data_IF_981384744458
#
_entry.id   IF_981384744458
#
_cell.length_a   1.000
_cell.length_b   1.000
_cell.length_c   1.000
_cell.angle_alpha   90.00
_cell.angle_beta   90.00
_cell.angle_gamma   90.00
#
_symmetry.space_group_name_H-M   'P 1'
#
loop_
_entity.id
_entity.type
_entity.pdbx_description
1 polymer ?
#
# COMPACT_ATOMS: atom_id res chain seq x y z
N UNK A 1 16.40 43.70 -42.63
CA UNK A 1 15.21 42.65 -42.97
C UNK A 1 15.14 41.25 -42.35
N UNK A 2 14.46 41.56 -40.99
CA UNK A 2 13.17 42.12 -40.28
C UNK A 2 12.25 40.97 -41.08
N UNK A 3 12.33 39.98 -40.19
CA UNK A 3 10.90 39.29 -40.25
C UNK A 3 10.97 38.41 -38.86
N UNK A 4 9.95 39.23 -38.16
CA UNK A 4 9.35 38.58 -36.79
C UNK A 4 8.39 37.13 -37.61
N UNK A 5 8.73 36.35 -36.53
CA UNK A 5 7.80 35.62 -36.22
C UNK A 5 6.63 35.43 -34.96
N UNK A 6 5.31 35.59 -35.12
CA UNK A 6 4.52 36.36 -34.37
C UNK A 6 3.92 34.77 -33.54
N UNK A 7 4.67 34.80 -31.87
CA UNK A 7 3.60 33.67 -31.41
C UNK A 7 1.99 34.06 -31.07
N UNK A 8 1.44 32.99 -31.37
CA UNK A 8 -0.13 32.66 -31.42
C UNK A 8 -0.09 32.55 -30.10
N UNK A 9 -1.07 32.80 -29.22
CA UNK A 9 -2.23 32.13 -27.83
C UNK A 9 -2.68 30.94 -27.99
N UNK A 10 -1.41 29.98 -27.61
CA UNK A 10 -2.73 28.70 -28.09
C UNK A 10 -4.42 29.16 -27.27
N UNK A 11 -5.32 28.74 -28.17
CA UNK A 11 -6.23 28.43 -27.12
C UNK A 11 -6.78 27.69 -26.63
N UNK A 12 -7.17 28.15 -25.11
CA UNK A 12 -7.57 27.08 -23.93
C UNK A 12 -8.98 26.41 -24.58
N UNK A 13 -8.99 24.77 -25.24
CA UNK A 13 -10.09 24.22 -24.68
C UNK A 13 -10.25 24.00 -23.28
N UNK A 14 -11.74 24.05 -23.22
CA UNK A 14 -12.55 23.73 -21.68
C UNK A 14 -12.12 22.18 -21.63
N UNK A 15 -11.65 21.56 -20.42
CA UNK A 15 -11.61 20.30 -19.87
C UNK A 15 -12.43 19.62 -20.23
N UNK A 16 -12.87 18.43 -20.55
CA UNK A 16 -13.81 17.85 -20.57
C UNK A 16 -15.00 17.68 -18.82
N UNK A 17 -16.27 17.47 -18.85
CA UNK A 17 -16.65 17.83 -17.29
C UNK A 17 -16.50 16.36 -16.56
N UNK A 18 -15.76 16.69 -15.23
CA UNK A 18 -15.24 15.58 -14.33
C UNK A 18 -16.07 14.21 -14.65
N UNK A 19 -16.59 13.01 -14.88
CA UNK A 19 -17.45 12.00 -14.48
C UNK A 19 -17.75 12.13 -13.20
N UNK A 20 -19.12 12.74 -13.15
CA UNK A 20 -19.94 12.38 -11.53
C UNK A 20 -18.84 11.06 -10.75
N UNK A 21 -18.47 11.08 -9.80
CA UNK A 21 -18.32 9.77 -9.36
C UNK A 21 -19.50 9.06 -9.16
N UNK A 22 -19.67 7.48 -9.83
CA UNK A 22 -20.74 6.48 -9.51
C UNK A 22 -20.02 6.04 -8.19
N UNK A 23 -20.02 6.47 -7.09
CA UNK A 23 -20.00 5.85 -5.96
C UNK A 23 -20.57 4.34 -6.13
N UNK A 24 -19.15 3.93 -6.42
CA UNK A 24 -19.18 2.10 -6.57
C UNK A 24 -19.89 1.74 -4.61
N UNK A 25 -20.74 0.77 -4.67
CA UNK A 25 -21.13 0.81 -3.81
C UNK A 25 -19.37 -0.30 -2.67
N UNK A 26 -18.90 0.83 -2.31
CA UNK A 26 -17.64 0.72 -1.55
C UNK A 26 -17.92 0.06 -0.23
N UNK A 27 -18.44 -0.87 -0.02
CA UNK A 27 -18.57 -1.51 1.41
C UNK A 27 -17.71 -1.94 1.85
N UNK A 28 -16.64 -1.55 3.08
CA UNK A 28 -15.82 -2.12 3.82
C UNK A 28 -16.05 -3.17 4.02
N UNK A 29 -15.10 -4.02 3.58
CA UNK A 29 -14.61 -5.85 3.78
C UNK A 29 -13.87 -5.52 5.01
N UNK A 30 -14.86 -5.94 5.94
CA UNK A 30 -13.93 -6.15 7.38
C UNK A 30 -13.04 -8.30 7.32
N UNK A 31 -12.12 -8.39 7.69
CA UNK A 31 -11.41 -9.52 7.55
C UNK A 31 -12.46 -10.34 8.99
N UNK A 32 -12.67 -11.59 8.61
CA UNK A 32 -13.39 -12.00 9.81
C UNK A 32 -12.31 -12.21 10.98
N UNK A 33 -13.11 -11.89 11.89
CA UNK A 33 -12.88 -12.30 13.57
C UNK A 33 -12.66 -13.65 13.98
N UNK A 34 -11.54 -14.03 14.27
CA UNK A 34 -11.36 -15.28 14.70
C UNK A 34 -12.20 -15.80 16.03
N UNK A 35 -12.84 -15.83 15.93
CA UNK A 35 -13.99 -16.81 16.87
C UNK A 35 -13.51 -17.92 17.87
N UNK A 36 -12.99 -17.28 19.14
CA UNK A 36 -12.38 -17.86 20.32
C UNK A 36 -13.69 -18.50 20.50
N UNK A 37 -14.14 -19.94 20.91
CA UNK A 37 -14.41 -20.85 21.55
C UNK A 37 -14.35 -21.27 22.96
N UNK A 38 -15.31 -20.71 23.40
CA UNK A 38 -15.45 -20.91 25.35
C UNK A 38 -15.00 -21.93 25.85
N UNK A 39 -14.32 -21.62 27.62
CA UNK A 39 -14.65 -22.51 28.56
C UNK A 39 -14.87 -22.26 30.12
N UNK A 40 -15.69 -22.63 30.24
CA UNK A 40 -16.68 -22.03 31.58
C UNK A 40 -15.39 -22.83 33.06
N UNK A 41 -15.53 -21.88 34.15
CA UNK A 41 -14.67 -22.03 35.33
C UNK A 41 -15.10 -20.90 36.56
N UNK A 42 -15.31 -21.63 37.54
CA UNK A 42 -16.10 -21.19 38.34
C UNK A 42 -15.56 -20.27 39.65
N UNK A 43 -15.84 -19.00 40.20
CA UNK A 43 -16.36 -18.71 41.26
C UNK A 43 -14.70 -19.26 42.56
N UNK A 44 -14.78 -18.25 43.46
CA UNK A 44 -14.30 -18.04 44.78
C UNK A 44 -14.68 -16.41 45.14
N UNK A 45 -15.03 -16.23 46.20
CA UNK A 45 -14.89 -15.04 46.94
C UNK A 45 -14.18 -15.19 48.77
N UNK A 46 -13.72 -14.46 49.33
CA UNK A 46 -13.44 -13.87 50.19
C UNK A 46 -13.80 -12.29 50.70
N UNK A 47 -13.95 -12.25 51.21
CA UNK A 47 -14.17 -10.29 51.91
C UNK A 47 -13.45 -10.23 52.30
N UNK A 48 -12.58 -8.63 52.97
CA UNK A 48 -13.21 -8.07 54.21
C UNK A 48 -12.83 -6.51 54.34
N UNK A 49 -13.38 -6.19 55.22
CA UNK A 49 -13.75 -4.84 55.85
C UNK A 49 -13.21 -3.82 55.87
N UNK A 50 -13.22 -2.14 55.69
CA UNK A 50 -13.05 -1.22 57.24
C UNK A 50 -13.71 -0.17 56.80
N UNK A 51 -14.85 0.14 57.58
CA UNK A 51 -15.36 2.15 57.55
C UNK A 51 -14.36 2.64 58.14
N UNK A 52 -14.47 4.16 57.75
CA UNK A 52 -14.81 5.13 58.90
C UNK A 52 -15.04 6.35 58.33
N UNK A 53 -16.52 7.41 59.58
CA UNK A 53 -17.27 7.92 59.11
C UNK A 53 -16.91 9.65 59.28
N UNK A 54 -17.52 10.74 58.99
CA UNK A 54 -18.33 11.77 59.15
C UNK A 54 -16.83 13.07 58.67
N UNK A 55 -17.66 13.95 58.59
CA UNK A 55 -19.41 14.59 58.34
C UNK A 55 -19.02 15.90 57.34
N UNK A 56 -20.28 16.54 56.63
CA UNK A 56 -20.75 17.83 56.48
C UNK A 56 -19.85 18.88 56.56
N UNK A 57 -19.89 20.21 55.73
CA UNK A 57 -20.12 21.28 55.90
C UNK A 57 -20.87 21.92 54.24
N UNK A 58 -22.36 21.98 53.84
CA UNK A 58 -22.50 22.58 52.59
C UNK A 58 -22.32 24.16 53.04
N UNK A 59 -21.30 24.71 52.09
CA UNK A 59 -21.79 25.96 52.00
C UNK A 59 -22.16 26.71 50.53
N UNK A 60 -23.40 27.41 50.11
CA UNK A 60 -23.89 27.25 48.90
C UNK A 60 -22.85 28.70 48.26
N UNK A 61 -22.06 28.61 47.45
CA UNK A 61 -21.58 29.20 46.74
C UNK A 61 -22.24 29.44 45.38
N UNK A 62 -23.00 30.90 45.31
CA UNK A 62 -23.68 30.87 43.52
C UNK A 62 -22.88 31.15 42.42
N UNK A 63 -23.28 29.94 41.47
CA UNK A 63 -22.49 30.01 40.42
C UNK A 63 -22.97 31.01 39.06
N UNK A 64 -21.76 31.69 38.26
CA UNK A 64 -22.20 32.39 37.32
C UNK A 64 -22.64 31.36 36.34
N UNK A 65 -23.13 32.08 35.27
CA UNK A 65 -23.11 31.01 33.84
C UNK A 65 -22.06 30.84 33.48
N UNK A 66 -21.08 29.90 33.63
CA UNK A 66 -19.83 29.69 32.19
C UNK A 66 -20.56 28.68 31.48
N UNK A 67 -20.26 29.02 30.19
CA UNK A 67 -20.89 28.68 28.86
C UNK A 67 -19.85 26.83 28.74
N UNK A 68 -20.22 26.19 28.04
CA UNK A 68 -20.14 24.53 28.35
C UNK A 68 -18.74 24.85 27.34
N UNK A 69 -17.27 24.89 27.59
CA UNK A 69 -16.33 24.39 27.05
C UNK A 69 -17.24 23.08 26.20
N UNK A 70 -16.49 22.97 24.87
CA UNK A 70 -16.45 21.24 24.49
C UNK A 70 -15.05 21.07 24.92
N UNK A 71 -15.10 19.73 26.00
CA UNK A 71 -14.59 18.69 26.25
C UNK A 71 -14.01 17.67 25.32
N UNK A 72 -13.03 18.03 24.36
CA UNK A 72 -12.76 16.97 22.98
C UNK A 72 -12.85 15.69 23.60
N UNK A 73 -13.80 14.65 23.25
CA UNK A 73 -13.53 13.35 24.09
C UNK A 73 -12.40 13.19 23.84
N UNK A 74 -11.24 12.38 24.76
CA UNK A 74 -10.30 11.89 24.58
C UNK A 74 -10.40 10.46 24.52
N UNK A 75 -11.18 10.10 23.67
CA UNK A 75 -11.44 8.72 23.44
C UNK A 75 -10.53 8.57 21.86
N UNK A 76 -9.81 7.44 21.91
CA UNK A 76 -8.96 7.37 20.12
C UNK A 76 -10.30 7.29 19.50
N UNK A 77 -9.86 7.58 18.48
CA UNK A 77 -10.88 7.31 17.32
C UNK A 77 -10.91 5.59 16.98
N UNK A 78 -11.62 4.72 17.19
CA UNK A 78 -12.01 3.50 17.26
C UNK A 78 -12.22 3.17 15.67
N UNK A 79 -12.13 4.29 15.08
CA UNK A 79 -12.20 3.71 13.54
C UNK A 79 -11.37 3.00 12.98
N UNK A 80 -11.73 1.80 11.80
CA UNK A 80 -10.79 1.19 11.30
C UNK A 80 -10.05 2.13 10.30
N UNK A 81 -8.74 2.22 10.01
CA UNK A 81 -7.66 2.43 8.91
C UNK A 81 -8.06 2.26 7.56
N UNK A 82 -8.97 2.82 6.52
CA UNK A 82 -9.13 2.86 5.31
C UNK A 82 -8.04 3.11 4.71
N UNK A 83 -7.72 1.86 4.01
CA UNK A 83 -6.92 1.98 3.34
C UNK A 83 -7.32 2.37 1.82
N UNK A 84 -7.28 2.47 0.67
CA UNK A 84 -7.47 2.83 -0.62
C UNK A 84 -6.54 1.91 -1.47
N UNK A 85 -7.06 0.38 -2.00
CA UNK A 85 -6.59 -0.47 -2.50
C UNK A 85 -6.81 0.17 -4.65
N UNK A 86 -5.81 0.79 -5.06
CA UNK A 86 -5.60 0.60 -6.52
C UNK A 86 -5.60 -0.33 -7.24
N UNK A 87 -6.47 -1.05 -7.78
CA UNK A 87 -6.63 -2.52 -8.55
C UNK A 87 -5.79 -2.07 -10.24
N UNK A 88 -4.44 -1.90 -10.36
CA UNK A 88 -3.85 -1.90 -11.40
C UNK A 88 -4.19 -3.19 -12.77
N UNK A 89 -4.34 -4.24 -12.18
CA UNK A 89 -5.05 -5.33 -12.99
C UNK A 89 -5.60 -6.62 -12.58
N UNK A 90 -6.32 -8.07 -13.04
CA UNK A 90 -6.82 -8.81 -12.49
C UNK A 90 -5.73 -9.75 -12.34
N UNK A 91 -5.75 -10.63 -11.05
CA UNK A 91 -4.94 -11.65 -11.22
C UNK A 91 -5.12 -12.78 -12.41
N UNK A 92 -4.62 -13.92 -12.67
CA UNK A 92 -4.62 -15.21 -13.10
C UNK A 92 -5.74 -15.66 -13.00
N UNK A 93 -6.45 -16.53 -14.08
CA UNK A 93 -7.67 -16.87 -13.21
C UNK A 93 -7.36 -18.08 -12.12
N UNK A 94 -6.96 -18.96 -12.04
CA UNK A 94 -7.00 -19.84 -11.19
C UNK A 94 -6.34 -18.79 -9.56
N UNK A 95 -5.45 -18.08 -9.18
CA UNK A 95 -4.89 -16.84 -8.86
C UNK A 95 -6.28 -16.43 -8.40
N UNK A 96 -7.37 -15.30 -9.11
CA UNK A 96 -8.25 -14.70 -8.73
C UNK A 96 -9.45 -15.64 -8.41
N UNK A 97 -9.97 -17.44 -8.79
CA UNK A 97 -10.50 -18.08 -8.21
C UNK A 97 -10.03 -18.18 -6.56
N UNK A 98 -8.75 -19.32 -6.34
CA UNK A 98 -8.13 -19.17 -4.73
C UNK A 98 -7.83 -17.89 -3.84
N UNK A 99 -7.56 -17.28 -4.60
CA UNK A 99 -6.97 -15.66 -3.86
C UNK A 99 -7.46 -14.51 -3.76
N UNK A 100 -8.93 -14.56 -5.23
CA UNK A 100 -9.57 -13.18 -5.12
C UNK A 100 -9.06 -12.48 -5.94
N UNK A 101 -9.55 -10.98 -5.70
CA UNK A 101 -8.62 -9.57 -6.61
C UNK A 101 -7.18 -9.45 -5.80
N UNK A 102 -6.49 -8.53 -6.23
CA UNK A 102 -5.29 -7.75 -6.10
C UNK A 102 -5.83 -7.30 -4.27
N UNK A 103 -6.46 -6.67 -4.17
CA UNK A 103 -7.07 -6.03 -3.08
C UNK A 103 -7.48 -7.10 -1.70
N UNK A 104 -8.00 -8.90 -2.00
CA UNK A 104 -8.02 -9.70 -1.33
C UNK A 104 -6.33 -10.36 -1.07
N UNK A 105 -5.63 -10.50 -2.02
CA UNK A 105 -4.16 -10.67 -1.41
C UNK A 105 -3.32 -9.90 -0.60
N UNK A 106 -3.53 -8.68 -1.14
CA UNK A 106 -3.24 -7.39 -0.22
C UNK A 106 -3.98 -7.36 1.42
N UNK A 107 -4.98 -7.94 1.23
CA UNK A 107 -5.74 -7.63 2.37
C UNK A 107 -5.36 -9.03 3.32
N UNK A 108 -5.13 -10.51 2.81
CA UNK A 108 -3.88 -11.01 3.87
C UNK A 108 -2.64 -11.17 4.03
N UNK A 109 -2.16 -10.16 2.89
CA UNK A 109 -0.51 -9.55 3.39
C UNK A 109 -0.70 -9.15 4.62
N UNK A 110 -1.41 -7.79 4.49
CA UNK A 110 -1.46 -7.05 5.85
C UNK A 110 -1.68 -7.32 6.97
N UNK A 111 -2.56 -8.32 6.76
CA UNK A 111 -3.30 -8.97 8.52
C UNK A 111 -2.45 -9.86 8.91
N UNK A 112 -1.27 -10.63 8.25
CA UNK A 112 -0.39 -11.15 8.39
C UNK A 112 0.88 -10.48 9.21
N UNK A 113 0.99 -9.19 8.33
CA UNK A 113 1.72 -7.71 8.88
C UNK A 113 1.63 -7.18 10.14
N UNK A 114 0.09 -7.16 10.59
CA UNK A 114 -0.09 -6.58 11.67
C UNK A 114 0.12 -7.59 12.94
N UNK A 115 0.14 -8.78 12.41
CA UNK A 115 0.51 -9.92 13.70
C UNK A 115 1.97 -9.76 13.62
N UNK A 116 2.30 -9.32 12.66
CA UNK A 116 4.32 -8.87 13.11
C UNK A 116 4.54 -7.91 13.81
N UNK A 117 3.39 -6.78 14.12
CA UNK A 117 4.18 -6.02 14.73
C UNK A 117 3.99 -5.57 16.48
N UNK A 118 3.69 -7.15 16.73
CA UNK A 118 3.64 -7.19 18.11
C UNK A 118 2.54 -6.34 18.91
N UNK A 119 2.84 -5.08 19.98
CA UNK A 119 2.04 -4.42 20.89
C UNK A 119 1.57 -3.28 19.84
N UNK A 120 2.08 -2.97 19.02
CA UNK A 120 1.80 -2.00 17.57
C UNK A 120 0.65 -2.20 17.16
N UNK A 121 0.71 -3.11 16.70
CA UNK A 121 -0.48 -4.13 15.93
C UNK A 121 -1.89 -4.30 16.88
N UNK A 122 -1.33 -4.24 17.90
CA UNK A 122 -2.59 -4.47 18.81
C UNK A 122 -4.07 -3.82 18.60
N UNK A 123 -4.62 -4.15 17.96
CA UNK A 123 -6.23 -3.04 18.13
C UNK A 123 -6.27 -1.69 16.82
N UNK A 124 -5.34 -2.58 16.09
CA UNK A 124 -5.20 -1.46 14.80
C UNK A 124 -5.88 -2.51 13.77
N UNK A 125 -7.60 -1.77 13.36
CA UNK A 125 -8.20 -2.29 12.59
C UNK A 125 -8.41 -1.73 11.45
N UNK A 126 -8.71 -2.66 10.34
CA UNK A 126 -8.54 -1.71 8.82
C UNK A 126 -9.71 -2.50 7.89
N UNK A 127 -9.64 -1.39 7.07
CA UNK A 127 -10.31 -2.22 5.81
C UNK A 127 -9.94 -1.59 4.25
N UNK A 128 -10.24 -2.23 3.32
CA UNK A 128 -9.89 -2.33 2.08
C UNK A 128 -10.89 -1.66 1.49
N UNK A 129 -10.61 -0.40 0.95
CA UNK A 129 -11.84 0.21 -0.24
C UNK A 129 -10.92 -0.19 -1.56
N UNK A 130 -11.33 -1.09 -2.64
CA UNK A 130 -10.71 -1.32 -3.89
C UNK A 130 -11.45 -0.61 -4.60
N UNK A 131 -10.71 -0.01 -5.95
CA UNK A 131 -11.12 0.78 -6.93
C UNK A 131 -10.22 0.06 -8.39
N UNK A 132 -10.89 -0.10 -9.59
CA UNK A 132 -10.60 -0.51 -10.52
C UNK A 132 -10.67 0.86 -11.20
N UNK A 133 -9.02 1.06 -11.23
CA UNK A 133 -8.17 1.90 -11.77
C UNK A 133 -8.41 1.36 -13.43
N UNK A 134 -8.54 0.08 -14.14
CA UNK A 134 -7.98 -0.14 -15.48
C UNK A 134 -9.42 0.27 -16.60
N UNK A 135 -10.60 -0.72 -15.82
CA UNK A 135 -11.62 -0.57 -16.88
C UNK A 135 -12.25 0.61 -16.69
N UNK A 136 -12.65 0.90 -15.24
CA UNK A 136 -13.23 2.71 -14.25
C UNK A 136 -12.95 3.35 -14.06
N UNK A 137 -11.27 3.51 -14.11
CA UNK A 137 -10.28 4.89 -13.63
C UNK A 137 -11.27 5.39 -12.47
N UNK A 138 -11.78 4.53 -11.35
CA UNK A 138 -12.19 5.33 -9.97
C UNK A 138 -11.25 5.25 -8.92
N UNK A 139 -10.87 6.36 -8.36
CA UNK A 139 -10.16 7.04 -6.80
C UNK A 139 -10.79 7.63 -6.24
N UNK A 140 -10.41 7.56 -5.08
CA UNK A 140 -10.50 7.83 -3.55
C UNK A 140 -10.76 9.41 -3.96
N UNK A 141 -11.35 9.97 -3.09
CA UNK A 141 -11.61 11.28 -2.35
C UNK A 141 -10.62 11.36 -1.47
N UNK A 142 -9.95 12.35 -1.17
CA UNK A 142 -8.50 11.71 0.09
C UNK A 142 -9.35 12.11 1.31
N UNK A 143 -10.33 12.73 1.17
CA UNK A 143 -10.79 12.57 3.01
C UNK A 143 -11.43 11.58 3.22
N UNK A 144 -11.79 10.48 2.52
CA UNK A 144 -12.27 9.08 2.30
C UNK A 144 -11.23 8.10 2.78
N UNK A 145 -10.10 8.17 2.58
CA UNK A 145 -8.84 7.25 3.06
C UNK A 145 -7.83 7.81 4.40
N UNK A 146 -7.52 6.63 4.97
CA UNK A 146 -6.11 7.27 5.47
C UNK A 146 -4.97 6.70 4.70
N UNK A 147 -4.83 6.13 3.89
CA UNK A 147 -3.64 5.47 2.93
C UNK A 147 -4.46 5.12 1.55
N UNK A 148 -3.44 5.27 0.82
CA UNK A 148 -3.52 4.91 -0.74
C UNK A 148 -2.15 3.16 -1.11
N UNK A 149 -2.51 2.08 -1.76
CA UNK A 149 -1.85 1.26 -1.76
C UNK A 149 -1.74 1.09 -3.40
N UNK A 150 -0.95 0.96 -4.32
CA UNK A 150 -1.03 1.01 -6.01
C UNK A 150 -0.42 -0.37 -6.17
N UNK A 151 -1.59 -1.24 -6.73
CA UNK A 151 -1.35 -3.02 -7.14
C UNK A 151 0.45 -2.70 -8.43
N UNK A 152 0.84 -4.11 -8.34
CA UNK A 152 1.37 -4.79 -9.86
C UNK A 152 0.45 -4.35 -10.72
N UNK A 153 0.88 -4.87 -11.80
CA UNK A 153 0.02 -5.15 -13.57
C UNK A 153 0.81 -5.87 -14.23
N UNK A 154 0.78 -6.49 -15.28
CA UNK A 154 0.88 -6.76 -16.15
C UNK A 154 1.07 -5.62 -17.34
N UNK A 155 0.68 -4.78 -17.63
CA UNK A 155 0.73 -3.61 -18.29
C UNK A 155 2.54 -2.84 -18.00
N UNK A 156 2.87 -2.17 -18.54
CA UNK A 156 3.91 -1.10 -18.66
C UNK A 156 3.69 0.44 -18.23
N UNK A 157 4.18 0.62 -17.41
CA UNK A 157 3.65 1.74 -16.92
C UNK A 157 4.04 2.97 -17.59
N UNK A 158 5.25 2.97 -18.27
CA UNK A 158 5.55 4.39 -19.18
C UNK A 158 4.84 4.44 -20.74
N UNK A 159 3.40 3.29 -20.60
CA UNK A 159 2.90 3.67 -22.03
C UNK A 159 1.71 4.80 -21.79
N UNK A 160 1.19 5.34 -22.87
CA UNK A 160 0.26 6.16 -22.87
C UNK A 160 -1.24 6.05 -23.26
N UNK A 161 -1.18 4.36 -22.50
CA UNK A 161 -2.62 4.25 -22.05
C UNK A 161 -3.87 5.01 -21.21
N UNK A 162 -4.77 5.57 -21.75
CA UNK A 162 -5.28 6.54 -20.98
C UNK A 162 -5.51 6.59 -19.41
N UNK A 163 -5.74 5.28 -18.78
CA UNK A 163 -6.18 4.90 -17.81
C UNK A 163 -4.47 5.12 -17.29
N UNK A 164 -3.60 4.59 -17.81
CA UNK A 164 -1.95 4.85 -17.21
C UNK A 164 -2.08 6.50 -17.01
N UNK A 165 -2.30 7.03 -17.97
CA UNK A 165 -2.22 8.48 -17.91
C UNK A 165 -2.70 9.43 -16.92
N UNK A 166 -3.83 8.69 -16.73
CA UNK A 166 -4.89 9.09 -15.75
C UNK A 166 -4.01 9.13 -13.97
N UNK A 167 -3.75 7.62 -13.99
CA UNK A 167 -3.04 7.02 -12.53
C UNK A 167 -2.12 8.08 -12.27
N UNK A 168 -1.36 8.29 -13.46
CA UNK A 168 0.14 8.94 -12.92
C UNK A 168 -0.52 10.50 -12.47
N UNK A 169 -0.90 10.85 -13.12
CA UNK A 169 -1.67 12.20 -12.97
C UNK A 169 -2.33 12.29 -11.55
N UNK A 170 -3.22 11.89 -11.30
CA UNK A 170 -3.64 11.41 -9.70
C UNK A 170 -2.80 11.15 -8.49
N UNK A 171 -1.58 10.45 -8.95
CA UNK A 171 -0.68 10.15 -8.37
C UNK A 171 0.53 11.16 -7.53
N UNK A 172 0.61 11.75 -9.08
CA UNK A 172 1.23 13.10 -9.11
C UNK A 172 0.74 14.52 -8.05
N UNK A 173 -1.01 14.17 -8.02
CA UNK A 173 -1.64 15.31 -7.36
C UNK A 173 -1.32 14.44 -5.80
N UNK A 174 -2.16 12.93 -5.54
CA UNK A 174 -1.70 13.14 -4.35
C UNK A 174 -0.63 13.49 -3.05
N UNK A 175 0.93 13.11 -4.28
CA UNK A 175 2.34 13.17 -3.09
C UNK A 175 2.67 14.94 -3.52
N UNK A 176 1.87 15.33 -4.38
CA UNK A 176 2.17 17.11 -4.22
C UNK A 176 1.19 18.17 -3.62
N UNK A 177 -0.15 17.69 -3.58
CA UNK A 177 -0.95 18.53 -2.68
C UNK A 177 -1.37 17.52 -1.64
N UNK A 178 -0.98 16.39 -1.00
CA UNK A 178 -1.86 16.01 0.22
C UNK A 178 -0.62 15.57 1.34
N UNK A 179 -0.76 14.69 2.20
CA UNK A 179 -0.51 14.06 3.35
C UNK A 179 -0.50 12.69 3.30
N UNK A 180 -1.47 12.50 2.18
CA UNK A 180 -2.10 10.55 2.29
C UNK A 180 -0.99 9.86 1.71
N UNK A 181 -0.60 9.20 2.84
CA UNK A 181 0.74 8.28 2.42
C UNK A 181 0.54 6.94 0.98
N UNK A 182 1.51 7.20 0.64
CA UNK A 182 1.56 6.18 -0.94
C UNK A 182 2.22 4.93 -0.42
N UNK A 183 1.77 3.91 -0.85
CA UNK A 183 2.46 2.49 -1.28
C UNK A 183 2.47 2.12 -2.64
N UNK A 184 3.65 1.89 -3.38
CA UNK A 184 3.55 1.09 -4.65
C UNK A 184 4.28 -0.13 -4.73
N UNK A 185 3.88 -1.07 -5.52
CA UNK A 185 4.41 -1.95 -6.08
C UNK A 185 4.41 -3.02 -7.13
N UNK A 186 5.68 -2.44 -7.40
CA UNK A 186 5.76 -3.12 -8.58
C UNK A 186 5.41 -2.22 -9.80
N UNK A 187 4.52 -2.55 -10.73
CA UNK A 187 3.94 -1.49 -11.64
C UNK A 187 3.38 -0.10 -11.09
N UNK A 188 3.13 -0.39 -9.63
CA UNK A 188 2.58 0.58 -8.62
C UNK A 188 3.72 1.65 -8.38
N UNK A 189 4.94 0.66 -8.21
CA UNK A 189 6.53 1.73 -7.73
C UNK A 189 6.94 2.42 -8.83
N UNK A 190 7.04 1.86 -10.20
CA UNK A 190 6.94 2.45 -11.73
C UNK A 190 5.96 3.84 -11.93
N UNK A 191 4.86 3.52 -11.68
CA UNK A 191 3.87 4.54 -11.58
C UNK A 191 4.31 5.91 -10.67
N UNK A 192 5.00 5.60 -9.50
CA UNK A 192 5.05 6.92 -8.82
C UNK A 192 6.42 7.32 -9.08
N UNK A 193 7.27 6.19 -9.24
CA UNK A 193 8.78 7.20 -10.20
C UNK A 193 7.96 7.63 -11.38
N UNK A 194 7.19 7.71 -11.91
CA UNK A 194 6.75 8.68 -13.28
C UNK A 194 6.05 9.59 -13.11
N UNK A 195 5.09 9.51 -12.17
CA UNK A 195 4.74 10.59 -11.35
C UNK A 195 5.51 11.76 -11.13
N UNK A 196 6.58 11.49 -10.58
CA UNK A 196 7.74 12.04 -9.95
C UNK A 196 8.89 13.01 -10.37
N UNK A 197 9.03 12.02 -11.91
CA UNK A 197 10.04 12.65 -13.26
C UNK A 197 10.85 11.76 -13.45
N UNK A 198 10.85 10.35 -12.73
CA UNK A 198 11.70 9.28 -13.42
C UNK A 198 11.48 8.78 -14.83
N UNK A 199 12.13 8.64 -15.17
CA UNK A 199 12.05 7.97 -16.80
C UNK A 199 11.88 6.25 -16.33
N UNK A 200 10.69 5.50 -16.57
CA UNK A 200 10.89 4.38 -16.00
C UNK A 200 10.84 3.41 -18.19
N UNK A 201 11.09 2.31 -17.80
CA UNK A 201 11.62 1.80 -19.42
C UNK A 201 12.13 -0.20 -18.66
N UNK A 202 12.09 -0.67 -20.05
CA UNK A 202 12.73 -2.09 -20.02
C UNK A 202 13.81 -2.03 -19.39
N UNK A 203 14.03 -3.09 -18.42
CA UNK A 203 15.31 -3.26 -18.27
C UNK A 203 15.97 -3.82 -18.69
N UNK A 204 17.83 -3.28 -18.57
CA UNK A 204 18.32 -3.53 -19.70
C UNK A 204 19.02 -4.84 -19.26
N UNK A 205 18.72 -5.46 -18.00
CA UNK A 205 19.03 -6.91 -17.10
C UNK A 205 18.17 -7.63 -17.65
N UNK A 206 16.95 -7.24 -18.40
CA UNK A 206 16.00 -8.26 -18.42
C UNK A 206 14.99 -8.58 -17.21
N UNK A 207 14.39 -10.13 -17.49
CA UNK A 207 13.27 -10.50 -16.35
C UNK A 207 14.23 -10.53 -14.53
N UNK A 208 13.63 -10.27 -14.04
CA UNK A 208 13.81 -10.68 -12.44
C UNK A 208 12.14 -11.91 -12.15
N UNK A 209 12.29 -12.65 -11.93
CA UNK A 209 10.89 -13.64 -11.38
C UNK A 209 11.65 -14.76 -10.56
N UNK A 210 10.69 -15.06 -9.46
CA UNK A 210 10.65 -15.86 -8.29
C UNK A 210 11.24 -15.17 -6.99
N UNK A 211 11.77 -15.41 -6.19
CA UNK A 211 12.15 -15.36 -5.36
C UNK A 211 13.49 -14.82 -5.99
N UNK A 212 13.96 -13.38 -5.51
CA UNK A 212 15.79 -13.16 -5.73
C UNK A 212 16.07 -12.36 -4.66
N UNK A 213 17.22 -11.99 -4.41
CA UNK A 213 18.03 -11.16 -3.36
C UNK A 213 17.90 -9.76 -3.77
N UNK A 214 17.22 -8.78 -3.07
CA UNK A 214 17.55 -7.62 -2.64
C UNK A 214 18.61 -6.81 -1.94
N UNK A 215 19.29 -6.19 -2.27
CA UNK A 215 20.81 -6.07 -0.97
C UNK A 215 20.07 -4.51 -0.85
N UNK A 216 20.53 -4.06 0.56
CA UNK A 216 19.19 -2.96 0.75
C UNK A 216 20.29 -1.79 1.10
N UNK A 217 20.22 -0.55 0.70
CA UNK A 217 21.00 0.56 1.44
C UNK A 217 21.04 0.59 2.72
N UNK A 218 22.11 1.71 3.39
CA UNK A 218 21.76 1.93 4.85
C UNK A 218 20.24 2.65 5.20
N UNK A 219 20.03 3.00 4.53
CA UNK A 219 18.26 3.71 4.96
C UNK A 219 17.31 2.65 4.77
N UNK A 220 17.54 1.60 3.55
CA UNK A 220 16.42 0.26 3.71
C UNK A 220 16.85 -0.59 5.16
N UNK A 221 18.29 -0.58 5.62
CA UNK A 221 18.41 -1.08 6.79
C UNK A 221 17.93 -0.67 7.48
N UNK A 222 18.11 0.01 7.88
CA UNK A 222 17.61 1.21 9.10
C UNK A 222 15.96 0.67 9.20
N UNK A 223 14.91 1.06 8.02
CA UNK A 223 14.04 0.63 7.60
C UNK A 223 13.60 -0.89 7.76
N UNK A 224 13.87 -1.82 7.16
CA UNK A 224 13.89 -3.13 7.68
C UNK A 224 14.86 -4.31 8.83
N UNK A 225 15.73 -3.77 9.28
CA UNK A 225 16.43 -4.18 10.17
C UNK A 225 17.24 -5.33 9.31
N UNK A 226 17.50 -5.59 8.27
CA UNK A 226 17.96 -6.27 7.66
C UNK A 226 18.63 -5.51 6.87
N UNK A 227 20.20 -6.80 6.31
CA UNK A 227 21.45 -6.22 5.53
C UNK A 227 20.53 -6.32 3.68
N UNK A 228 19.32 -7.24 3.74
CA UNK A 228 18.86 -7.94 2.16
C UNK A 228 17.55 -8.13 2.68
N UNK A 229 16.90 -8.46 1.68
CA UNK A 229 15.28 -8.76 1.49
C UNK A 229 15.37 -10.36 0.23
N UNK A 230 15.20 -11.35 0.81
CA UNK A 230 14.40 -12.34 0.01
C UNK A 230 13.01 -11.81 -0.71
N UNK A 231 12.35 -11.66 -1.83
CA UNK A 231 11.29 -11.17 -2.31
C UNK A 231 10.84 -12.18 -3.78
N UNK A 232 9.62 -11.91 -4.15
CA UNK A 232 9.05 -12.53 -5.08
C UNK A 232 9.11 -11.49 -6.24
N UNK A 233 10.18 -11.39 -7.57
CA UNK A 233 10.26 -10.63 -8.53
C UNK A 233 9.39 -11.06 -9.56
N UNK A 234 8.95 -10.39 -10.30
CA UNK A 234 8.16 -10.31 -11.62
C UNK A 234 7.54 -9.29 -12.23
N UNK A 235 9.38 -8.49 -13.10
CA UNK A 235 9.16 -7.71 -13.84
C UNK A 235 10.24 -7.62 -15.01
N UNK A 236 10.24 -7.08 -15.88
CA UNK A 236 11.10 -6.57 -17.09
C UNK A 236 10.87 -5.10 -17.29
N UNK A 237 10.62 -4.27 -16.21
CA UNK A 237 10.42 -2.89 -16.75
C UNK A 237 10.59 -2.53 -15.27
N UNK A 238 11.34 -1.03 -15.29
CA UNK A 238 11.97 -0.49 -14.24
C UNK A 238 12.00 1.03 -14.01
N UNK A 239 12.26 1.22 -12.56
CA UNK A 239 12.12 3.14 -12.69
C UNK A 239 14.14 2.66 -12.67
N UNK A 240 14.21 3.45 -13.68
CA UNK A 240 15.86 3.91 -14.45
C UNK A 240 16.76 5.01 -13.79
N UNK A 241 15.56 6.17 -13.50
CA UNK A 241 16.56 7.69 -12.59
C UNK A 241 15.61 7.32 -11.33
N UNK A 242 16.56 7.97 -10.29
CA UNK A 242 16.16 7.83 -8.58
C UNK A 242 15.54 9.73 -9.22
N UNK A 243 13.94 9.55 -8.43
CA UNK A 243 13.18 10.85 -8.60
C UNK A 243 14.01 11.96 -7.30
N UNK A 244 13.84 13.16 -7.47
CA UNK A 244 14.58 14.06 -6.40
C UNK A 244 13.90 13.99 -5.09
N UNK A 245 14.57 14.34 -3.96
CA UNK A 245 14.40 13.92 -2.97
C UNK A 245 14.04 12.74 -2.24
N UNK A 246 14.36 11.59 -2.95
CA UNK A 246 13.74 10.44 -2.47
C UNK A 246 15.04 9.48 -2.74
N UNK A 247 15.10 8.44 -1.41
CA UNK A 247 16.13 7.11 -1.10
C UNK A 247 15.98 6.28 -2.37
N UNK A 248 16.92 5.62 -2.66
CA UNK A 248 16.80 4.40 -3.37
C UNK A 248 16.99 3.50 -2.61
N UNK A 249 15.73 2.44 -1.62
CA UNK A 249 15.78 1.17 -0.44
C UNK A 249 17.21 -0.03 -0.99
N UNK A 250 17.43 -0.15 -1.93
CA UNK A 250 18.14 -1.67 -2.51
C UNK A 250 18.44 -1.55 -3.56
N UNK A 251 19.00 -2.81 -4.28
CA UNK A 251 19.15 -2.93 -5.56
C UNK A 251 19.75 -4.48 -6.00
N UNK A 252 19.57 -5.06 -6.86
CA UNK A 252 19.88 -6.17 -7.65
C UNK A 252 21.13 -6.02 -8.15
N UNK A 253 21.52 -7.39 -9.05
CA UNK A 253 22.32 -7.28 -9.88
C UNK A 253 21.66 -6.87 -11.71
N UNK A 254 20.09 -7.13 -11.51
CA UNK A 254 19.12 -6.29 -12.99
C UNK A 254 18.80 -5.05 -12.85
N UNK A 255 18.39 -4.75 -11.52
CA UNK A 255 17.13 -3.46 -11.17
C UNK A 255 17.90 -2.91 -10.26
N UNK A 256 18.73 -1.44 -10.51
CA UNK A 256 19.53 -0.52 -9.78
C UNK A 256 18.27 -0.14 -8.78
N UNK A 257 17.49 0.15 -8.99
CA UNK A 257 16.37 1.17 -8.14
C UNK A 257 15.44 -0.34 -7.44
N UNK A 258 15.05 -0.81 -6.53
CA UNK A 258 14.37 -1.88 -6.24
C UNK A 258 13.20 -1.11 -5.45
N UNK A 259 13.44 0.04 -4.86
CA UNK A 259 12.66 0.91 -3.80
C UNK A 259 12.45 2.41 -3.65
N UNK A 260 11.53 2.94 -3.57
CA UNK A 260 11.67 4.44 -3.43
C UNK A 260 11.27 4.76 -2.01
N UNK A 261 11.78 5.61 -1.03
CA UNK A 261 11.42 5.92 -0.03
C UNK A 261 11.83 7.35 0.30
N UNK A 262 10.49 8.28 1.12
CA UNK A 262 10.37 9.40 1.35
C UNK A 262 9.29 9.20 3.04
N UNK A 263 10.13 9.36 3.71
CA UNK A 263 9.52 9.23 5.41
C UNK A 263 8.01 10.30 5.50
N UNK A 264 7.21 9.62 6.11
CA UNK A 264 5.55 9.91 6.16
C UNK A 264 5.01 10.69 4.82
N UNK A 265 5.41 10.12 3.70
CA UNK A 265 5.31 9.95 2.01
C UNK A 265 4.61 9.12 1.28
N UNK A 266 6.08 8.37 0.86
CA UNK A 266 5.73 7.30 -0.16
C UNK A 266 6.85 6.02 0.58
N UNK A 267 6.52 5.34 0.38
CA UNK A 267 7.11 3.76 0.41
C UNK A 267 6.89 3.15 -1.21
N UNK A 268 7.90 2.37 -1.75
CA UNK A 268 7.72 1.49 -2.51
C UNK A 268 8.67 0.86 -2.50
N UNK A 269 7.98 -0.59 -3.38
CA UNK A 269 8.77 -1.72 -4.07
C UNK A 269 8.75 -2.00 -4.96
N UNK A 270 9.83 -2.70 -5.73
CA UNK A 270 10.07 -3.59 -7.35
C UNK A 270 9.28 -5.03 -6.94
N UNK A 271 9.50 -5.24 -6.04
CA UNK A 271 9.38 -6.53 -5.52
C UNK A 271 7.71 -6.93 -5.30
N UNK A 272 7.51 -7.93 -5.40
CA UNK A 272 5.97 -8.66 -4.59
C UNK A 272 5.59 -9.13 -3.75
N UNK A 273 5.55 -8.37 -2.10
CA UNK A 273 5.65 -8.86 -1.29
C UNK A 273 4.22 -10.04 -0.71
N UNK A 274 3.60 -9.37 -1.66
CA UNK A 274 2.53 -10.22 -1.22
C UNK A 274 1.93 -11.57 -2.10
N UNK A 275 2.83 -12.11 -3.02
CA UNK A 275 2.83 -13.02 -3.77
C UNK A 275 3.54 -14.30 -2.66
N UNK A 276 2.71 -15.93 -2.96
CA UNK A 276 2.97 -16.68 -2.36
C UNK A 276 3.32 -17.71 -3.40
N UNK A 277 3.80 -19.13 -3.16
CA UNK A 277 4.06 -19.97 -4.23
C UNK A 277 3.30 -20.04 -5.01
N UNK A 278 2.11 -20.15 -4.47
CA UNK A 278 0.73 -20.75 -5.44
C UNK A 278 0.71 -19.20 -6.44
N UNK A 279 0.42 -18.18 -6.31
CA UNK A 279 0.77 -17.30 -7.59
C UNK A 279 1.71 -17.20 -8.06
N UNK A 280 2.76 -17.21 -8.38
CA UNK A 280 4.42 -17.27 -8.69
C UNK A 280 4.43 -18.46 -9.32
N UNK A 281 4.12 -19.52 -8.90
CA UNK A 281 3.85 -20.66 -9.85
C UNK A 281 2.74 -20.57 -10.90
N UNK A 282 1.70 -20.23 -10.90
CA UNK A 282 0.88 -19.94 -11.53
C UNK A 282 0.93 -18.97 -12.65
N UNK A 283 1.75 -17.85 -12.11
CA UNK A 283 2.10 -16.88 -13.04
C UNK A 283 2.87 -17.14 -13.93
N UNK A 284 4.03 -17.98 -13.69
CA UNK A 284 5.40 -18.10 -14.30
C UNK A 284 4.91 -19.43 -15.31
N UNK A 285 3.65 -20.83 -15.28
CA UNK A 285 3.25 -21.55 -15.96
C UNK A 285 1.96 -20.64 -17.28
N UNK A 286 1.24 -19.79 -16.70
CA UNK A 286 0.91 -18.83 -17.60
C UNK A 286 1.70 -18.12 -18.69
N UNK A 287 3.45 -17.37 -17.94
CA UNK A 287 3.58 -16.62 -18.88
C UNK A 287 5.12 -17.49 -20.06
N UNK A 288 5.02 -19.10 -19.36
CA UNK A 288 5.77 -20.12 -20.19
C UNK A 288 4.67 -20.24 -21.28
N UNK A 289 3.87 -20.55 -20.86
CA UNK A 289 2.38 -21.02 -22.07
C UNK A 289 2.39 -20.15 -23.11
N UNK A 290 2.57 -18.63 -22.60
CA UNK A 290 2.46 -17.85 -23.71
C UNK A 290 3.93 -17.92 -24.44
N UNK A 291 5.11 -18.17 -24.61
CA UNK A 291 6.04 -18.70 -25.10
C UNK A 291 6.91 -16.90 -24.32
N UNK A 292 6.82 -16.14 -23.49
CA UNK A 292 7.21 -15.15 -23.03
C UNK A 292 8.77 -15.79 -21.89
N UNK A 293 8.49 -16.92 -21.56
CA UNK A 293 9.90 -17.60 -20.77
C UNK A 293 10.08 -18.28 -21.58
N UNK A 294 11.17 -18.75 -21.54
CA UNK A 294 11.64 -20.05 -22.49
C UNK A 294 11.30 -21.31 -21.09
N UNK A 295 12.23 -22.22 -21.49
CA UNK A 295 12.07 -24.15 -20.61
C UNK A 295 13.01 -23.25 -20.05
N UNK A 296 14.08 -22.67 -19.98
CA UNK A 296 15.42 -22.28 -18.96
C UNK A 296 14.73 -21.53 -17.64
N UNK A 297 14.18 -20.26 -18.09
CA UNK A 297 13.30 -19.55 -17.23
C UNK A 297 12.62 -20.05 -16.08
N UNK A 298 11.50 -20.75 -16.93
CA UNK A 298 9.97 -21.21 -16.69
C UNK A 298 11.07 -22.05 -15.33
N UNK A 299 11.97 -23.36 -15.88
CA UNK A 299 12.46 -24.15 -14.90
C UNK A 299 12.99 -23.79 -13.77
N UNK A 300 14.10 -22.58 -13.96
CA UNK A 300 14.78 -21.66 -12.65
C UNK A 300 13.59 -21.05 -12.00
N UNK A 301 12.67 -20.23 -12.64
CA UNK A 301 11.54 -19.33 -11.75
C UNK A 301 10.51 -20.49 -10.93
N UNK A 302 10.45 -21.52 -11.20
CA UNK A 302 9.43 -22.71 -10.79
C UNK A 302 10.19 -23.44 -9.58
N UNK A 303 11.74 -23.36 -9.56
CA UNK A 303 12.70 -24.36 -8.87
C UNK A 303 12.83 -23.40 -7.42
N UNK A 304 12.32 -22.12 -7.79
CA UNK A 304 12.40 -20.98 -6.54
C UNK A 304 11.38 -19.90 -6.19
N UNK A 305 10.51 -20.86 -6.98
CA UNK A 305 8.38 -20.15 -6.61
C UNK A 305 8.36 -20.61 -4.87
N UNK A 306 8.76 -21.59 -4.90
CA UNK A 306 8.79 -21.78 -2.94
C UNK A 306 9.39 -21.99 -1.78
N UNK A 307 10.44 -20.76 -2.72
CA UNK A 307 11.77 -20.40 -1.76
C UNK A 307 10.97 -19.58 -0.59
N UNK A 308 11.50 -19.59 0.46
CA UNK A 308 11.59 -17.96 1.82
C UNK A 308 11.60 -17.32 1.16
N UNK A 309 10.21 -16.05 1.75
CA UNK A 309 11.03 -14.67 1.47
C UNK A 309 10.44 -13.54 2.71
N UNK A 310 10.63 -12.68 2.36
CA UNK A 310 10.66 -11.64 3.64
C UNK A 310 9.18 -10.89 3.62
N UNK A 311 8.03 -11.54 2.88
CA UNK A 311 6.86 -10.73 2.65
C UNK A 311 6.08 -9.99 3.63
N UNK A 312 6.27 -10.96 4.81
CA UNK A 312 5.88 -10.74 6.12
C UNK A 312 6.45 -9.65 6.91
N UNK A 313 7.86 -9.23 6.69
CA UNK A 313 8.49 -8.47 7.28
C UNK A 313 8.11 -7.26 6.59
N UNK A 314 8.26 -7.12 5.44
CA UNK A 314 7.57 -5.66 4.65
C UNK A 314 6.72 -5.43 4.76
N UNK A 315 5.43 -6.66 5.12
CA UNK A 315 4.28 -6.03 5.02
C UNK A 315 3.71 -5.48 6.79
N UNK A 316 5.14 -5.84 8.07
CA UNK A 316 4.92 -5.22 9.08
C UNK A 316 5.23 -4.01 8.99
N UNK A 317 6.65 -3.65 7.93
CA UNK A 317 7.18 -2.43 7.85
C UNK A 317 6.33 -1.33 6.98
N UNK A 318 5.08 -1.19 5.93
CA UNK A 318 4.06 -0.96 5.64
C UNK A 318 3.28 -0.81 6.88
N UNK A 319 3.24 -1.05 7.49
CA UNK A 319 2.09 -0.79 8.73
C UNK A 319 3.01 0.30 9.54
N UNK A 320 4.40 -0.19 10.39
CA UNK A 320 4.37 1.02 10.69
C UNK A 320 4.69 2.48 9.66
N UNK A 321 4.99 2.17 8.20
CA UNK A 321 5.18 3.14 7.87
C UNK A 321 3.89 4.15 7.80
N UNK A 322 2.62 3.41 7.40
CA UNK A 322 1.08 3.80 7.69
C UNK A 322 1.27 4.41 8.86
N UNK A 323 1.07 3.73 9.94
CA UNK A 323 0.75 4.40 11.41
C UNK A 323 1.72 5.64 11.76
N UNK A 324 2.72 5.81 11.45
CA UNK A 324 3.60 6.84 11.66
C UNK A 324 3.42 8.10 10.91
N UNK A 325 2.49 7.85 9.45
CA UNK A 325 2.32 9.01 8.78
C UNK A 325 0.90 9.65 9.37
N UNK A 326 -0.24 8.64 10.26
CA UNK A 326 -1.01 9.09 10.58
C UNK A 326 -1.34 9.72 11.38
N UNK A 327 -0.27 9.25 12.56
CA UNK A 327 -0.44 9.72 14.32
C UNK A 327 -0.07 11.44 14.38
#
# INVERSE_FOLDING_TARGET
>A
MSLLWLCQPTQSHPLPPRPKSAAADLRCEKAPGAAGNGGIGAMRKVAAYKRIKASRQRKSLKLLPTSPRHIKSTTPDMSPFRLAVLECDTPVPNVLKERGSYGSVFQRLLTDGLHGLGDRGKGVDFCILKYDVVQHQTYPELSDVDGILITGSKHTAFNDDPWIVSLVEYIRQVLTASKTPVVGICFGHQIIGRALGATTGRAPGGWEVSVEKVDLCDQGQQLFGVSSLQLHQMHRDEVATLPEGLVNLGSSPRCPIQGLYKPNSLLSLQAHPEFDDFIMSEIMTMRHSQRIFDDEMFRDGMARAGDSHDGRLVSAKIWEFFLDTVA
#
